data_IF_104513373158
#
_entry.id   IF_104513373158
#
_cell.length_a   1.000
_cell.length_b   1.000
_cell.length_c   1.000
_cell.angle_alpha   90.00
_cell.angle_beta   90.00
_cell.angle_gamma   90.00
#
_symmetry.space_group_name_H-M   'P 1'
#
loop_
_entity.id
_entity.type
_entity.pdbx_description
1 polymer ?
#
# COMPACT_ATOMS: atom_id res chain seq x y z
N UNK A 1 -48.62 23.75 46.77
CA UNK A 1 -48.90 22.86 46.12
C UNK A 1 -48.10 23.09 44.68
N UNK A 2 -47.87 21.65 44.39
CA UNK A 2 -47.11 21.17 42.78
C UNK A 2 -45.74 21.82 42.85
N UNK A 3 -45.50 19.88 43.31
CA UNK A 3 -44.21 19.53 42.95
C UNK A 3 -43.42 19.38 41.72
N UNK A 4 -42.63 19.10 41.32
CA UNK A 4 -42.14 17.99 40.20
C UNK A 4 -40.54 17.75 40.64
N UNK A 5 -40.05 16.69 40.08
CA UNK A 5 -39.23 15.79 40.42
C UNK A 5 -38.07 15.98 38.65
N UNK A 6 -36.83 15.60 38.62
CA UNK A 6 -36.24 14.83 37.83
C UNK A 6 -34.52 15.13 38.52
N UNK A 7 -34.04 13.62 38.74
CA UNK A 7 -33.61 12.59 38.36
C UNK A 7 -32.18 12.76 37.98
N UNK A 8 -31.45 11.98 38.57
CA UNK A 8 -29.88 11.77 38.17
C UNK A 8 -29.49 10.38 37.75
N UNK A 9 -28.75 10.53 36.96
CA UNK A 9 -27.95 9.39 35.87
C UNK A 9 -27.07 9.91 35.22
N UNK A 10 -25.51 9.61 36.07
CA UNK A 10 -24.91 8.24 35.58
C UNK A 10 -24.61 8.08 34.04
N UNK A 11 -23.19 7.43 34.02
CA UNK A 11 -22.24 7.35 32.81
C UNK A 11 -22.68 7.66 31.63
N UNK A 12 -21.11 7.51 30.31
CA UNK A 12 -20.38 6.80 30.86
C UNK A 12 -19.45 7.23 29.18
N UNK A 13 -18.06 7.40 28.89
CA UNK A 13 -17.42 6.85 28.06
C UNK A 13 -18.25 6.47 26.70
N UNK A 14 -18.04 7.43 25.72
CA UNK A 14 -18.00 6.72 24.02
C UNK A 14 -16.66 6.61 23.21
N UNK A 15 -15.79 6.71 23.63
CA UNK A 15 -14.46 6.49 22.56
C UNK A 15 -14.65 6.01 21.30
N UNK A 16 -15.16 6.80 20.69
CA UNK A 16 -15.44 6.35 19.09
C UNK A 16 -14.62 5.33 18.54
N UNK A 17 -15.00 4.91 17.81
CA UNK A 17 -14.31 3.24 17.79
C UNK A 17 -14.02 4.04 16.36
N UNK A 18 -12.63 3.64 16.08
CA UNK A 18 -11.63 3.34 14.78
C UNK A 18 -12.34 2.74 14.06
N UNK A 19 -13.13 3.64 13.23
CA UNK A 19 -13.40 3.02 11.89
C UNK A 19 -12.73 3.30 10.70
N UNK A 20 -11.75 2.48 10.57
CA UNK A 20 -10.40 2.41 9.72
C UNK A 20 -11.98 2.43 8.26
N UNK A 21 -11.95 3.75 7.56
CA UNK A 21 -12.25 3.52 6.48
C UNK A 21 -11.40 3.58 5.32
N UNK A 22 -11.98 2.57 4.83
CA UNK A 22 -11.41 2.27 3.61
C UNK A 22 -11.62 3.49 2.79
N UNK A 23 -10.83 4.45 2.22
CA UNK A 23 -11.26 5.43 1.78
C UNK A 23 -10.78 5.36 0.59
N UNK A 24 -11.74 5.77 -0.58
CA UNK A 24 -11.68 5.75 -1.95
C UNK A 24 -10.05 5.91 -2.20
N UNK A 25 -9.49 5.57 -3.19
CA UNK A 25 -8.08 5.70 -3.65
C UNK A 25 -7.85 6.55 -4.69
N UNK A 26 -8.59 7.69 -4.24
CA UNK A 26 -8.15 9.03 -4.92
C UNK A 26 -7.49 10.32 -3.50
N UNK A 27 -6.19 9.85 -3.56
CA UNK A 27 -5.23 10.45 -2.52
C UNK A 27 -4.39 11.42 -2.99
N UNK A 28 -4.15 12.12 -2.65
CA UNK A 28 -2.61 13.37 -3.49
C UNK A 28 -1.87 12.17 -3.60
N UNK A 29 -0.69 12.67 -4.96
CA UNK A 29 0.73 11.72 -4.54
C UNK A 29 1.00 11.07 -3.48
N UNK A 30 1.83 12.07 -2.69
CA UNK A 30 2.49 11.35 -1.74
C UNK A 30 1.42 10.72 -0.83
N UNK A 31 0.52 11.08 -0.93
CA UNK A 31 -0.57 9.79 0.01
C UNK A 31 -0.42 8.23 -0.60
N UNK A 32 -0.36 8.44 -1.69
CA UNK A 32 -0.59 7.05 -2.45
C UNK A 32 0.56 6.42 -2.48
N UNK A 33 2.01 7.04 -2.67
CA UNK A 33 2.85 6.86 -2.68
C UNK A 33 3.25 5.70 -1.40
N UNK A 34 3.30 6.62 -0.11
CA UNK A 34 3.40 5.98 1.19
C UNK A 34 2.77 5.23 1.64
N UNK A 35 1.67 4.77 0.92
CA UNK A 35 0.55 3.74 1.29
C UNK A 35 1.11 2.39 0.10
N UNK A 36 1.69 3.11 -0.92
CA UNK A 36 2.37 1.49 -1.79
C UNK A 36 3.40 1.37 -1.08
N UNK A 37 4.28 1.99 -0.71
CA UNK A 37 5.53 1.82 0.38
C UNK A 37 4.99 0.66 1.65
N UNK A 38 4.34 1.57 2.12
CA UNK A 38 3.46 0.25 3.23
C UNK A 38 3.27 -1.19 3.14
N UNK A 39 2.45 -0.69 2.21
CA UNK A 39 1.85 -2.10 1.52
C UNK A 39 3.13 -3.15 0.95
N UNK A 40 4.09 -2.89 0.12
CA UNK A 40 5.22 -3.34 0.29
C UNK A 40 6.09 -4.31 1.15
N UNK A 41 5.90 -3.14 2.20
CA UNK A 41 6.61 -4.04 3.63
C UNK A 41 6.12 -4.58 4.07
N UNK A 42 4.42 -4.84 4.09
CA UNK A 42 3.83 -5.67 4.62
C UNK A 42 3.47 -6.67 3.84
N UNK A 43 4.09 -6.83 2.84
CA UNK A 43 3.98 -8.27 1.99
C UNK A 43 5.65 -8.84 1.92
N UNK A 44 6.40 -8.22 2.23
CA UNK A 44 7.84 -9.01 2.71
C UNK A 44 7.34 -9.37 3.85
N UNK A 45 6.87 -8.58 4.96
CA UNK A 45 6.51 -9.24 6.36
C UNK A 45 5.92 -10.57 6.06
N UNK A 46 4.84 -10.57 5.76
CA UNK A 46 3.74 -11.71 5.26
C UNK A 46 4.13 -12.79 4.75
N UNK A 47 5.04 -12.62 3.47
CA UNK A 47 6.30 -13.89 3.04
C UNK A 47 7.21 -14.21 3.96
N UNK A 48 7.69 -13.56 4.98
CA UNK A 48 8.51 -13.76 6.26
C UNK A 48 7.98 -14.86 7.19
N UNK A 49 6.51 -14.71 7.32
CA UNK A 49 5.67 -15.38 8.27
C UNK A 49 5.03 -16.28 7.38
N UNK A 50 4.92 -16.43 6.06
CA UNK A 50 5.27 -17.62 5.81
C UNK A 50 6.29 -18.48 5.80
N UNK A 51 7.36 -18.27 5.03
CA UNK A 51 8.30 -18.98 5.24
C UNK A 51 8.12 -19.43 7.08
N UNK A 52 8.08 -19.53 7.80
CA UNK A 52 7.59 -19.95 9.17
C UNK A 52 6.43 -20.31 9.29
N UNK A 53 5.71 -20.61 8.39
CA UNK A 53 4.25 -21.54 8.34
C UNK A 53 3.54 -20.94 9.25
N UNK A 54 3.28 -19.12 9.97
CA UNK A 54 2.63 -18.52 10.63
C UNK A 54 1.39 -17.42 9.24
N UNK A 55 2.02 -17.92 8.91
CA UNK A 55 1.01 -16.92 7.38
C UNK A 55 0.51 -18.40 6.72
N UNK A 56 -0.62 -18.33 6.02
CA UNK A 56 -0.92 -18.97 4.38
C UNK A 56 -0.66 -18.44 3.44
N UNK A 57 -0.57 -18.73 2.17
CA UNK A 57 -0.52 -18.99 0.86
C UNK A 57 -1.71 -17.46 1.05
N UNK A 58 -2.59 -17.51 0.98
CA UNK A 58 -3.53 -16.88 0.79
C UNK A 58 -3.62 -15.43 1.04
N UNK A 59 -2.62 -15.65 2.47
CA UNK A 59 -2.86 -14.14 3.08
C UNK A 59 -1.21 -13.64 2.42
N UNK A 60 -0.39 -14.05 1.97
CA UNK A 60 0.76 -13.44 0.99
C UNK A 60 -0.14 -13.06 -0.39
N UNK A 61 -0.84 -13.83 -0.86
CA UNK A 61 -1.74 -13.61 -2.30
C UNK A 61 -2.85 -12.43 -1.70
N UNK A 62 -3.61 -12.09 -0.57
CA UNK A 62 -4.23 -10.85 -0.39
C UNK A 62 -3.13 -9.22 -0.33
N UNK A 63 -2.08 -9.91 0.41
CA UNK A 63 -1.04 -8.77 0.56
C UNK A 63 -0.54 -8.55 -1.15
N UNK A 64 -0.65 -9.16 -1.82
CA UNK A 64 0.10 -9.03 -3.43
C UNK A 64 -0.97 -8.38 -3.93
N UNK A 65 -2.55 -8.68 -3.77
CA UNK A 65 -3.56 -7.81 -4.35
C UNK A 65 -3.73 -6.44 -3.62
N UNK A 66 -3.52 -6.40 -2.63
CA UNK A 66 -3.17 -4.72 -2.17
C UNK A 66 -2.22 -4.03 -2.63
N UNK A 67 -0.94 -4.58 -2.92
CA UNK A 67 0.11 -4.09 -3.34
C UNK A 67 -0.38 -3.69 -4.91
N UNK A 68 -0.56 -4.60 -5.82
CA UNK A 68 -1.20 -4.46 -6.99
C UNK A 68 -2.43 -3.00 -7.15
N UNK A 69 -3.17 -2.79 -6.42
CA UNK A 69 -4.08 -2.07 -6.19
C UNK A 69 -3.59 -0.47 -5.14
N UNK A 70 -2.24 -0.57 -4.67
CA UNK A 70 -2.24 0.76 -4.58
C UNK A 70 -0.70 1.00 -5.58
N UNK A 71 -0.11 -0.03 -6.49
CA UNK A 71 0.13 0.49 -7.91
C UNK A 71 -0.91 1.09 -9.00
N UNK A 72 -2.03 0.39 -9.10
CA UNK A 72 -2.74 1.73 -9.74
C UNK A 72 -3.23 2.54 -9.25
N UNK A 73 -3.54 2.85 -7.90
CA UNK A 73 -3.69 4.30 -7.60
C UNK A 73 -2.78 5.39 -7.41
N UNK A 74 -1.38 4.54 -7.52
CA UNK A 74 -0.31 5.86 -7.76
C UNK A 74 0.10 6.01 -9.44
N UNK A 75 -0.57 5.33 -10.00
CA UNK A 75 -0.42 5.55 -11.76
C UNK A 75 -1.08 6.21 -12.01
N UNK A 76 -2.51 6.34 -11.04
CA UNK A 76 -3.97 7.12 -11.42
C UNK A 76 -3.13 8.52 -11.14
N UNK A 77 -2.43 8.66 -9.74
CA UNK A 77 -2.01 10.09 -8.91
C UNK A 77 -1.21 10.81 -10.16
N UNK A 78 -0.43 10.08 -10.67
CA UNK A 78 0.47 10.27 -11.38
C UNK A 78 0.59 10.94 -12.88
N UNK A 79 -0.90 10.01 -13.50
CA UNK A 79 -0.58 10.57 -14.86
C UNK A 79 -1.86 11.84 -14.56
N UNK A 80 -2.65 12.43 -13.73
CA UNK A 80 -3.11 13.70 -13.29
C UNK A 80 -2.40 14.58 -13.91
N UNK A 81 -0.92 14.03 -13.83
CA UNK A 81 0.14 15.23 -14.00
C UNK A 81 0.67 14.77 -15.21
N UNK A 82 0.48 14.01 -15.78
CA UNK A 82 1.13 13.61 -17.34
C UNK A 82 2.59 13.24 -17.08
N UNK A 83 2.65 12.16 -16.09
CA UNK A 83 3.88 11.97 -15.78
C UNK A 83 3.82 10.19 -16.34
N UNK A 84 4.50 10.05 -16.91
CA UNK A 84 3.93 8.15 -17.88
C UNK A 84 4.11 7.24 -17.15
N UNK A 85 4.47 6.96 -15.78
CA UNK A 85 4.07 5.42 -15.27
C UNK A 85 4.09 4.42 -15.93
N UNK A 86 4.77 4.21 -17.35
CA UNK A 86 4.86 3.07 -18.20
C UNK A 86 5.68 1.43 -17.13
N UNK A 87 6.54 1.68 -16.63
CA UNK A 87 7.64 1.39 -15.69
C UNK A 87 6.76 0.61 -14.35
N UNK A 88 6.43 1.17 -13.56
CA UNK A 88 5.44 0.86 -12.40
C UNK A 88 4.35 0.34 -12.77
N UNK A 89 3.60 0.61 -13.60
CA UNK A 89 2.23 -0.84 -14.32
C UNK A 89 2.79 -2.22 -14.41
N UNK A 90 3.85 -2.27 -14.76
CA UNK A 90 4.79 -3.42 -14.82
C UNK A 90 5.15 -4.08 -13.41
N UNK A 91 5.51 -3.60 -12.79
CA UNK A 91 5.65 -4.43 -11.38
C UNK A 91 4.92 -4.97 -11.28
N UNK A 92 3.25 -5.08 -10.83
CA UNK A 92 2.85 -6.26 -10.13
C UNK A 92 2.87 -7.35 -10.83
N UNK A 93 2.96 -7.65 -12.53
CA UNK A 93 3.62 -8.90 -13.21
C UNK A 93 4.67 -9.17 -12.75
N UNK A 94 5.89 -8.49 -12.97
CA UNK A 94 7.14 -8.52 -12.14
C UNK A 94 7.55 -9.57 -10.81
N UNK A 95 6.35 -8.57 -9.94
CA UNK A 95 5.97 -9.48 -8.62
C UNK A 95 5.84 -10.85 -8.59
N UNK A 96 4.14 -10.73 -9.58
CA UNK A 96 4.05 -12.38 -9.87
C UNK A 96 4.67 -13.40 -10.00
N UNK A 97 5.49 -12.86 -11.20
CA UNK A 97 6.67 -13.62 -12.10
C UNK A 97 7.62 -14.51 -10.78
N UNK A 98 7.79 -13.75 -9.65
CA UNK A 98 8.65 -14.33 -8.39
C UNK A 98 7.98 -15.01 -7.45
N UNK A 99 6.78 -14.22 -6.91
CA UNK A 99 5.58 -15.22 -6.15
C UNK A 99 5.11 -16.62 -6.74
N UNK A 100 4.85 -16.70 -7.66
CA UNK A 100 3.98 -17.65 -8.31
C UNK A 100 4.66 -19.03 -8.26
N UNK A 101 6.19 -19.22 -8.89
CA UNK A 101 6.89 -20.65 -8.00
C UNK A 101 7.47 -20.33 -6.64
N UNK A 102 7.56 -19.45 -6.21
CA UNK A 102 8.01 -19.12 -4.35
C UNK A 102 6.57 -20.03 -3.31
N UNK A 103 5.72 -19.75 -4.32
CA UNK A 103 4.51 -20.05 -3.46
C UNK A 103 3.97 -21.44 -3.91
N UNK A 104 4.60 -22.27 -5.02
CA UNK A 104 4.13 -23.55 -5.41
C UNK A 104 4.70 -24.21 -4.64
N UNK A 105 6.14 -23.71 -3.98
CA UNK A 105 7.51 -24.60 -3.11
C UNK A 105 6.46 -24.53 -1.65
N UNK A 106 6.97 -25.63 -1.05
CA UNK A 106 6.96 -25.70 0.90
C UNK A 106 7.33 -24.55 1.36
N UNK A 107 6.64 -24.24 2.82
CA UNK A 107 6.77 -23.01 2.73
C UNK A 107 7.79 -23.43 3.80
N UNK A 108 9.14 -22.54 3.75
CA UNK A 108 10.06 -23.00 4.43
C UNK A 108 10.78 -21.72 4.26
N UNK A 109 12.17 -21.18 5.26
CA UNK A 109 13.01 -20.72 5.33
C UNK A 109 14.11 -20.43 3.93
N UNK A 110 14.06 -21.82 3.44
CA UNK A 110 15.48 -22.21 2.45
C UNK A 110 14.74 -21.65 1.14
N UNK A 111 13.36 -22.42 1.31
CA UNK A 111 12.37 -21.58 -0.29
C UNK A 111 12.47 -20.03 -0.60
N UNK A 112 12.03 -19.54 0.85
CA UNK A 112 11.98 -18.04 0.71
C UNK A 112 13.86 -17.30 0.22
N UNK A 113 14.62 -17.66 1.00
CA UNK A 113 15.96 -17.13 0.51
C UNK A 113 16.88 -17.51 -0.67
N UNK A 114 15.94 -18.19 -1.28
CA UNK A 114 16.28 -18.66 -2.67
C UNK A 114 15.45 -17.15 -3.59
N UNK A 115 14.28 -17.10 -3.78
CA UNK A 115 13.83 -15.76 -3.79
C UNK A 115 13.81 -14.52 -3.77
N UNK A 116 14.39 -14.41 -2.10
CA UNK A 116 14.89 -13.16 -1.97
C UNK A 116 15.81 -11.93 -2.96
N UNK A 117 16.78 -12.69 -3.41
CA UNK A 117 17.39 -11.98 -4.55
C UNK A 117 16.38 -11.11 -5.55
N UNK A 118 16.16 -12.43 -5.65
CA UNK A 118 14.94 -11.46 -6.96
C UNK A 118 14.11 -10.75 -6.76
N UNK A 119 12.98 -10.95 -5.53
CA UNK A 119 11.89 -10.12 -4.67
C UNK A 119 12.81 -9.03 -4.78
N UNK A 120 13.88 -8.83 -3.88
CA UNK A 120 14.31 -7.47 -3.70
C UNK A 120 14.81 -6.83 -4.43
N UNK A 121 15.11 -7.15 -5.85
CA UNK A 121 15.95 -6.55 -7.60
C UNK A 121 14.14 -6.18 -7.61
N UNK A 122 12.88 -6.76 -7.72
CA UNK A 122 11.53 -5.89 -8.53
C UNK A 122 11.38 -4.90 -7.02
N UNK A 123 11.63 -5.07 -5.95
CA UNK A 123 11.11 -4.13 -5.05
C UNK A 123 11.90 -2.53 -5.49
N UNK A 124 13.38 -3.32 -5.32
CA UNK A 124 14.48 -1.82 -5.22
C UNK A 124 14.08 -1.17 -7.02
N UNK A 125 13.99 -1.93 -8.20
CA UNK A 125 13.21 -1.21 -9.21
C UNK A 125 12.03 -0.64 -8.72
N UNK A 126 10.60 -0.85 -8.27
CA UNK A 126 9.90 -0.57 -8.01
C UNK A 126 10.00 0.60 -7.28
N UNK A 127 11.02 0.86 -6.26
CA UNK A 127 11.09 2.08 -5.65
C UNK A 127 11.93 3.46 -6.35
N UNK A 128 12.87 2.72 -6.77
CA UNK A 128 13.53 3.59 -7.97
C UNK A 128 13.05 4.45 -8.66
N UNK A 129 11.90 3.60 -9.59
CA UNK A 129 10.97 4.32 -10.37
C UNK A 129 10.46 5.33 -9.94
N UNK A 130 9.34 4.95 -8.48
CA UNK A 130 8.67 5.30 -7.85
C UNK A 130 9.75 6.60 -7.33
N UNK A 131 10.63 6.58 -6.69
CA UNK A 131 11.74 8.19 -6.45
C UNK A 131 11.59 9.04 -7.70
N UNK A 132 12.02 8.50 -8.48
CA UNK A 132 12.26 9.43 -9.98
C UNK A 132 11.41 10.18 -10.69
N UNK A 133 9.89 9.57 -10.44
CA UNK A 133 8.44 10.05 -10.95
C UNK A 133 8.55 10.84 -9.47
N UNK A 134 8.53 11.02 -8.35
CA UNK A 134 8.09 12.05 -6.92
C UNK A 134 8.85 13.13 -7.18
N UNK A 135 9.98 13.09 -8.06
CA UNK A 135 11.10 14.39 -8.59
C UNK A 135 10.58 14.62 -9.70
N UNK A 136 10.21 14.00 -10.40
CA UNK A 136 9.48 14.71 -11.59
C UNK A 136 8.19 15.29 -11.33
N UNK A 137 7.69 15.13 -10.59
CA UNK A 137 6.04 15.27 -10.00
C UNK A 137 6.67 16.75 -9.21
N UNK A 138 7.48 17.15 -8.48
CA UNK A 138 7.93 18.11 -7.23
C UNK A 138 8.64 19.31 -8.74
N UNK A 139 8.96 18.88 -9.15
CA UNK A 139 9.23 19.93 -10.25
C UNK A 139 8.23 20.19 -11.38
N UNK A 140 7.17 19.13 -11.36
CA UNK A 140 6.39 19.91 -12.58
C UNK A 140 5.08 21.22 -11.59
N UNK A 141 4.86 20.31 -10.54
CA UNK A 141 4.54 20.73 -9.41
C UNK A 141 4.77 22.64 -8.76
N UNK A 142 5.78 22.68 -8.29
CA UNK A 142 6.43 23.67 -8.47
C UNK A 142 6.90 24.44 -9.74
N UNK A 143 7.02 24.07 -11.01
CA UNK A 143 6.56 24.69 -12.26
C UNK A 143 5.33 25.30 -12.62
N UNK A 144 3.94 24.85 -12.10
CA UNK A 144 2.85 25.14 -12.49
C UNK A 144 2.92 26.56 -11.46
N UNK A 145 3.23 27.95 -11.86
CA UNK A 145 3.14 29.03 -11.45
C UNK A 145 1.48 29.19 -11.34
N UNK A 146 1.14 29.04 -10.06
CA UNK A 146 -0.37 29.82 -10.12
C UNK A 146 -0.92 30.56 -10.86
N UNK A 147 -1.42 30.48 -12.32
CA UNK A 147 -2.52 31.06 -13.26
C UNK A 147 -3.72 30.26 -12.89
N UNK A 148 -4.29 31.32 -11.84
CA UNK A 148 -4.84 32.17 -11.93
C UNK A 148 -6.85 32.42 -12.20
N UNK A 149 -7.37 32.92 -11.24
CA UNK A 149 -8.14 33.86 -11.79
C UNK A 149 -8.89 34.53 -10.85
#
# INVERSE_FOLDING_TARGET
MSSNHRNSHTSSSSGSVRSASISSPSGDVPTVVRQLLLSTKQLEAVLSQWALRQATEKQVSDAYVLVGSRINATVHAFAQFGIDTTSIRSAPNALRNVLEPCLAEDATRQTLDAYIPELRRVIYRLLQDLQNRQEAWRAAALARPFIRT
#
